data_IF_202403401347
#
_entry.id   IF_202403401347
#
_cell.length_a   1.000
_cell.length_b   1.000
_cell.length_c   1.000
_cell.angle_alpha   90.00
_cell.angle_beta   90.00
_cell.angle_gamma   90.00
#
_symmetry.space_group_name_H-M   'P 1'
#
loop_
_entity.id
_entity.type
_entity.pdbx_description
1 polymer ?
#
# COMPACT_ATOMS: atom_id res chain seq x y z
N UNK A 1 9.18 3.22 -11.51
CA UNK A 1 10.14 3.89 -9.99
C UNK A 1 10.82 3.11 -9.44
N UNK A 2 10.48 1.37 -8.75
CA UNK A 2 10.72 0.58 -8.54
C UNK A 2 11.74 -0.04 -9.26
N UNK A 3 11.62 0.08 -10.81
CA UNK A 3 12.97 -0.27 -11.15
C UNK A 3 13.72 0.95 -11.91
N UNK A 4 13.65 1.74 -11.58
CA UNK A 4 14.03 2.94 -11.98
C UNK A 4 15.48 3.48 -11.10
N UNK A 5 14.96 2.75 -9.60
CA UNK A 5 15.97 3.47 -8.49
C UNK A 5 16.06 2.34 -7.38
N UNK A 6 17.15 2.38 -7.01
CA UNK A 6 16.69 1.19 -5.46
C UNK A 6 16.35 1.97 -4.62
N UNK A 7 14.80 1.32 -3.96
CA UNK A 7 14.65 2.01 -3.03
C UNK A 7 14.30 0.99 -2.11
N UNK A 8 15.15 -0.16 -1.71
CA UNK A 8 15.29 -1.60 -1.24
C UNK A 8 16.47 -0.74 -0.30
N UNK A 9 17.33 0.39 -0.64
CA UNK A 9 18.79 0.39 0.43
C UNK A 9 18.27 1.22 1.78
N UNK A 10 18.55 0.28 2.92
CA UNK A 10 18.89 0.72 3.88
C UNK A 10 17.14 -0.09 5.15
N UNK A 11 16.28 -1.31 3.88
CA UNK A 11 15.55 -1.88 4.35
C UNK A 11 16.32 -2.99 4.79
N UNK A 12 15.23 -4.00 5.88
CA UNK A 12 16.29 -4.96 6.65
C UNK A 12 15.95 -6.02 6.13
N UNK A 13 16.74 -7.34 6.16
CA UNK A 13 16.60 -8.51 5.33
C UNK A 13 14.98 -8.99 6.21
N UNK A 14 13.85 -9.60 5.44
CA UNK A 14 13.14 -10.11 5.79
C UNK A 14 11.82 -8.95 6.02
N UNK A 15 12.37 -7.38 6.02
CA UNK A 15 11.20 -6.27 5.71
C UNK A 15 9.99 -6.58 4.69
N UNK A 16 9.30 -5.69 5.16
CA UNK A 16 8.06 -5.68 4.11
C UNK A 16 8.11 -4.09 3.24
N UNK A 17 7.67 -4.61 2.00
CA UNK A 17 7.59 -3.51 0.72
C UNK A 17 6.44 -3.61 0.68
N UNK A 18 5.52 -1.91 0.90
CA UNK A 18 4.13 -1.84 -0.07
C UNK A 18 4.48 -1.17 -1.26
N UNK A 19 3.72 -1.95 -2.23
CA UNK A 19 3.81 -0.97 -3.67
C UNK A 19 2.12 -0.85 -4.29
N UNK A 20 2.56 0.34 -4.61
CA UNK A 20 0.82 0.82 -5.67
C UNK A 20 1.04 -0.28 -6.80
N UNK A 21 0.21 -1.40 -6.98
CA UNK A 21 0.79 -1.69 -8.32
C UNK A 21 -1.37 -2.89 -8.27
N UNK A 22 -1.31 -2.70 -10.03
CA UNK A 22 -2.14 -3.58 -9.90
C UNK A 22 -1.92 -5.10 -10.02
N UNK A 23 -0.70 -5.34 -10.16
CA UNK A 23 0.06 -6.33 -10.39
C UNK A 23 0.16 -7.42 -9.00
N UNK A 24 0.17 -8.35 -8.68
CA UNK A 24 0.33 -9.43 -7.73
C UNK A 24 1.59 -9.44 -6.93
N UNK A 25 1.46 -9.67 -6.04
CA UNK A 25 2.91 -9.56 -5.29
C UNK A 25 3.62 -10.86 -5.66
N UNK A 26 3.69 -11.89 -5.92
CA UNK A 26 4.14 -12.66 -6.91
C UNK A 26 5.13 -12.83 -7.72
N UNK A 27 4.65 -11.69 -8.48
CA UNK A 27 4.88 -11.36 -10.28
C UNK A 27 6.49 -10.06 -9.36
N UNK A 28 7.20 -9.80 -8.40
CA UNK A 28 8.00 -9.26 -7.79
C UNK A 28 9.17 -10.47 -7.31
N UNK A 29 9.05 -11.33 -7.95
CA UNK A 29 9.80 -12.56 -7.59
C UNK A 29 11.29 -12.12 -7.11
N UNK A 30 12.03 -11.08 -7.79
CA UNK A 30 13.45 -10.80 -7.19
C UNK A 30 13.52 -9.83 -5.90
N UNK A 31 12.68 -9.00 -5.61
CA UNK A 31 12.04 -8.49 -4.16
C UNK A 31 11.83 -9.72 -3.40
N UNK A 32 11.03 -10.71 -3.55
CA UNK A 32 10.38 -12.04 -2.53
C UNK A 32 12.02 -12.91 -2.28
N UNK A 33 12.69 -12.70 -2.71
CA UNK A 33 13.95 -13.27 -2.00
C UNK A 33 14.22 -12.96 -1.26
N UNK A 34 14.06 -11.46 -0.78
CA UNK A 34 14.52 -11.09 0.38
C UNK A 34 13.52 -10.48 1.67
N UNK A 35 12.48 -9.96 0.85
CA UNK A 35 11.67 -8.86 1.31
C UNK A 35 10.08 -9.68 1.44
N UNK A 36 9.54 -9.29 2.11
CA UNK A 36 7.35 -9.66 2.07
C UNK A 36 7.35 -8.09 1.09
N UNK A 37 6.48 -8.36 -0.04
CA UNK A 37 6.15 -8.09 -1.10
C UNK A 37 4.08 -8.10 -0.55
N UNK A 38 3.72 -6.80 -0.30
CA UNK A 38 2.48 -6.37 -0.34
C UNK A 38 1.71 -5.43 -1.89
N UNK A 39 0.77 -5.55 -2.06
CA UNK A 39 1.01 -4.87 -3.13
C UNK A 39 -1.05 -4.41 -2.99
N UNK A 40 -0.73 -3.38 -3.56
CA UNK A 40 -2.38 -2.27 -3.56
C UNK A 40 -2.96 -1.79 -4.71
N UNK A 41 -3.70 -1.86 -5.35
CA UNK A 41 -4.42 -0.98 -6.57
C UNK A 41 -4.75 0.58 -5.72
N UNK A 42 -3.65 1.33 -5.37
CA UNK A 42 -4.52 3.02 -4.42
C UNK A 42 -5.28 3.33 -5.61
N UNK A 43 -4.54 3.81 -6.80
CA UNK A 43 -4.92 4.55 -8.27
C UNK A 43 -6.67 3.72 -8.44
N UNK A 44 -6.04 2.95 -8.45
CA UNK A 44 -7.92 2.61 -9.04
C UNK A 44 -9.14 2.62 -7.76
N UNK A 45 -8.68 2.51 -6.35
CA UNK A 45 -9.07 2.70 -5.35
C UNK A 45 -9.26 4.46 -4.96
N UNK A 46 -8.85 5.07 -5.29
CA UNK A 46 -8.78 6.37 -5.38
C UNK A 46 -9.96 7.36 -6.33
N UNK A 47 -9.58 6.51 -8.19
CA UNK A 47 -10.31 6.88 -8.97
C UNK A 47 -12.02 6.10 -8.61
N UNK A 48 -12.33 5.86 -7.70
CA UNK A 48 -13.27 4.61 -7.33
C UNK A 48 -14.19 5.84 -6.26
N UNK A 49 -14.01 6.35 -5.45
CA UNK A 49 -14.11 7.29 -4.28
C UNK A 49 -13.82 8.69 -5.09
N UNK A 50 -13.86 8.90 -5.92
CA UNK A 50 -13.78 10.13 -7.01
C UNK A 50 -12.57 11.46 -6.33
N UNK A 51 -11.42 10.99 -5.75
CA UNK A 51 -10.56 11.51 -5.38
C UNK A 51 -9.05 11.24 -5.88
N UNK A 52 -9.32 12.79 -6.80
CA UNK A 52 -8.24 12.83 -8.18
C UNK A 52 -8.97 12.79 -9.53
N UNK A 53 -8.14 12.54 -10.35
CA UNK A 53 -8.67 12.07 -11.99
C UNK A 53 -8.19 11.03 -12.21
N UNK A 54 -8.51 10.58 -13.19
CA UNK A 54 -8.03 9.05 -13.95
C UNK A 54 -6.39 9.31 -13.88
N UNK A 55 -6.28 10.41 -14.39
CA UNK A 55 -4.59 10.78 -14.97
C UNK A 55 -3.74 11.52 -13.65
N UNK A 56 -4.34 11.52 -12.80
CA UNK A 56 -3.67 12.30 -11.12
C UNK A 56 -4.89 11.88 -10.07
N UNK A 57 -4.52 10.44 -9.49
CA UNK A 57 -5.47 9.54 -8.75
C UNK A 57 -4.83 10.53 -7.17
N UNK A 58 -5.53 10.83 -6.62
CA UNK A 58 -5.08 10.98 -5.27
C UNK A 58 -5.00 10.14 -4.52
N UNK A 59 -3.62 9.28 -3.96
CA UNK A 59 -3.61 7.96 -3.57
C UNK A 59 -3.43 7.73 -2.00
N UNK A 60 -2.84 8.86 -1.59
CA UNK A 60 -2.42 9.10 -0.18
C UNK A 60 -3.04 8.24 1.37
N UNK A 61 -4.49 8.15 1.34
CA UNK A 61 -5.20 7.99 2.15
C UNK A 61 -5.57 6.49 1.71
N UNK A 62 -5.64 6.10 0.87
CA UNK A 62 -5.61 4.59 0.65
C UNK A 62 -4.27 3.80 0.98
N UNK A 63 -3.23 4.36 0.84
CA UNK A 63 -1.70 3.90 1.26
C UNK A 63 -1.57 4.04 2.39
N UNK A 64 -2.46 4.90 3.60
CA UNK A 64 -2.31 4.47 4.89
C UNK A 64 -3.05 3.57 5.33
N UNK A 65 -4.35 3.30 4.90
CA UNK A 65 -5.28 2.19 4.69
C UNK A 65 -4.61 0.77 4.90
N UNK A 66 -3.94 0.82 3.66
CA UNK A 66 -3.07 -0.70 2.83
C UNK A 66 -2.05 -0.73 3.93
N UNK A 67 -1.30 0.34 4.70
CA UNK A 67 -0.35 0.33 5.53
C UNK A 67 -0.96 -0.22 6.97
N UNK A 68 -2.12 0.73 7.48
CA UNK A 68 -2.83 0.07 8.67
C UNK A 68 -2.83 -1.37 8.54
N UNK A 69 -3.50 -2.13 7.38
CA UNK A 69 -3.45 -3.39 7.39
C UNK A 69 -2.19 -4.34 7.34
N UNK A 70 -1.61 -4.26 6.13
CA UNK A 70 -0.39 -4.72 5.99
C UNK A 70 0.63 -4.56 7.29
N UNK A 71 0.61 -4.01 8.29
CA UNK A 71 1.75 -3.89 9.64
C UNK A 71 1.40 -4.07 10.91
N UNK A 72 -0.68 -3.77 10.76
CA UNK A 72 -0.97 -3.86 12.06
C UNK A 72 -0.75 -2.64 13.14
N UNK A 73 0.17 -1.56 12.58
CA UNK A 73 0.73 -0.73 13.55
C UNK A 73 -0.17 0.07 14.39
N UNK A 74 -1.33 0.62 13.47
CA UNK A 74 -2.09 1.48 13.66
C UNK A 74 -3.61 1.31 13.35
N UNK A 75 -4.76 1.37 13.73
CA UNK A 75 -6.01 1.08 13.61
C UNK A 75 -6.63 1.70 12.85
N UNK A 76 -7.92 1.54 11.87
CA UNK A 76 -8.56 2.28 11.06
C UNK A 76 -9.36 3.25 11.85
N UNK A 77 -9.44 3.37 12.94
CA UNK A 77 -10.32 4.44 13.82
C UNK A 77 -9.00 5.72 14.25
N UNK A 78 -7.74 5.30 14.14
CA UNK A 78 -6.75 6.01 13.95
C UNK A 78 -6.35 6.70 12.83
N UNK A 79 -6.95 6.09 11.73
CA UNK A 79 -6.89 6.46 10.49
C UNK A 79 -8.13 7.59 9.91
N UNK A 80 -9.09 6.87 10.57
CA UNK A 80 -10.11 8.08 10.58
C UNK A 80 -9.95 9.75 11.15
N UNK A 81 -9.50 9.58 12.69
CA UNK A 81 -9.00 10.13 13.33
C UNK A 81 -8.32 11.53 12.62
N UNK A 82 -6.83 11.05 11.85
CA UNK A 82 -5.65 11.70 11.03
C UNK A 82 -6.61 12.39 10.27
N UNK A 83 -7.69 11.56 9.30
CA UNK A 83 -8.26 12.09 8.19
C UNK A 83 -9.03 13.36 8.47
N UNK A 84 -9.60 13.20 9.56
CA UNK A 84 -10.53 14.42 10.49
C UNK A 84 -10.08 15.74 10.32
N UNK A 85 -9.04 15.37 11.00
CA UNK A 85 -7.56 16.53 11.18
C UNK A 85 -6.69 17.20 10.22
N UNK A 86 -6.35 16.58 9.74
CA UNK A 86 -5.47 16.89 8.07
C UNK A 86 -6.18 17.30 7.23
N UNK A 87 -7.25 15.73 6.21
CA UNK A 87 -7.60 16.90 5.27
C UNK A 87 -8.75 17.23 5.35
N UNK A 88 -8.75 18.46 4.12
CA UNK A 88 -9.43 19.31 3.99
C UNK A 88 -11.19 19.40 4.00
N UNK A 89 -11.03 18.53 2.62
CA UNK A 89 -12.44 18.39 1.39
C UNK A 89 -12.31 16.83 1.57
N UNK A 90 -13.41 16.09 1.63
CA UNK A 90 -13.81 15.04 0.99
C UNK A 90 -13.31 14.17 2.08
N UNK A 91 -13.46 14.42 3.55
CA UNK A 91 -13.01 13.65 4.53
C UNK A 91 -13.63 11.93 4.44
N UNK A 92 -15.07 11.84 4.27
CA UNK A 92 -15.77 10.66 4.01
C UNK A 92 -15.25 9.98 3.02
N UNK A 93 -14.77 9.94 1.84
CA UNK A 93 -14.22 9.68 0.76
C UNK A 93 -12.46 8.78 0.83
N UNK A 94 -12.48 9.88 1.38
CA UNK A 94 -11.23 10.03 1.94
C UNK A 94 -10.96 8.61 2.95
N UNK A 95 -12.06 8.65 3.98
CA UNK A 95 -11.99 7.48 4.78
C UNK A 95 -12.64 6.12 4.16
N UNK A 96 -13.29 6.07 3.36
CA UNK A 96 -14.10 4.84 2.68
C UNK A 96 -12.64 4.47 1.82
N UNK A 97 -11.82 5.46 1.01
CA UNK A 97 -10.95 4.83 0.41
C UNK A 97 -9.57 4.16 1.11
N UNK A 98 -9.63 4.49 2.47
CA UNK A 98 -8.53 3.98 3.39
C UNK A 98 -9.03 2.36 3.85
N UNK A 99 -10.47 2.43 4.11
CA UNK A 99 -11.26 0.88 4.54
C UNK A 99 -10.76 0.57 3.50
N UNK A 100 -11.80 0.60 2.17
CA UNK A 100 -11.34 0.06 0.70
C UNK A 100 -9.99 -0.53 0.81
N UNK A 101 -8.87 -0.19 0.82
CA UNK A 101 -7.29 -0.02 0.75
C UNK A 101 -7.42 -1.47 1.79
N UNK A 102 -7.51 -1.23 3.41
CA UNK A 102 -7.26 -1.69 4.75
C UNK A 102 -7.70 -3.40 3.80
N UNK A 103 -8.96 -3.47 3.52
CA UNK A 103 -9.62 -5.16 2.49
C UNK A 103 -8.78 -5.33 1.76
N UNK A 104 -8.25 -4.76 0.66
CA UNK A 104 -8.24 -5.25 -0.65
C UNK A 104 -6.18 -5.41 -0.64
N UNK A 105 -5.32 -5.40 0.61
CA UNK A 105 -4.08 -5.68 0.08
C UNK A 105 -3.81 -7.17 0.21
N UNK A 106 -2.75 -7.37 -0.70
CA UNK A 106 -2.49 -8.79 -1.05
C UNK A 106 -1.06 -8.86 -0.80
N UNK A 107 -0.70 -10.06 -0.10
CA UNK A 107 0.84 -10.02 0.54
C UNK A 107 1.31 -11.26 -0.39
N UNK A 108 2.76 -11.51 -0.58
CA UNK A 108 3.28 -12.68 0.05
C UNK A 108 4.68 -12.55 0.57
N UNK A 109 4.52 -13.47 1.10
CA UNK A 109 6.32 -13.42 2.10
C UNK A 109 7.42 -14.68 1.13
N UNK A 110 8.67 -13.77 1.51
CA UNK A 110 9.77 -14.67 1.24
C UNK A 110 10.20 -15.83 0.60
N UNK A 111 10.62 -16.02 -0.64
CA UNK A 111 10.86 -17.32 -0.72
C UNK A 111 11.68 -17.88 -0.03
N UNK A 112 11.59 -18.95 0.44
CA UNK A 112 13.01 -19.61 0.67
C UNK A 112 13.61 -19.89 -0.17
N UNK A 113 15.10 -18.94 -0.15
CA UNK A 113 16.13 -19.17 -0.69
C UNK A 113 16.78 -20.65 -0.78
N UNK A 114 16.24 -22.18 -0.87
CA UNK A 114 16.79 -23.14 -0.90
C UNK A 114 18.34 -23.60 -1.00
N UNK A 115 19.23 -23.32 -0.35
CA UNK A 115 20.46 -23.15 -0.51
C UNK A 115 20.92 -24.74 -0.90
N UNK A 116 20.95 -24.83 -2.06
CA UNK A 116 21.97 -26.26 -2.65
C UNK A 116 23.52 -25.73 -3.00
#
# INVERSE_FOLDING_TARGET
LIDAIDVTAGLKPGGTILINTEKAPDEYAGLLEHYRVATIDASGIAIRHGLGTKTQPIVNTAIVGAFAAEFGLIGLQSVKAAIDDEVPVKREANYEAAVDAFGAVRSAAPTEVSHV
#
